data_IF_804417669005
#
_entry.id   IF_804417669005
#
_cell.length_a   1.000
_cell.length_b   1.000
_cell.length_c   1.000
_cell.angle_alpha   90.00
_cell.angle_beta   90.00
_cell.angle_gamma   90.00
#
_symmetry.space_group_name_H-M   'P 1'
#
loop_
_entity.id
_entity.type
_entity.pdbx_description
1 polymer ?
#
# COMPACT_ATOMS: atom_id res chain seq x y z
N UNK A 1 -7.18 -12.19 23.27
CA UNK A 1 -7.72 -11.32 22.68
C UNK A 1 -6.65 -9.56 23.69
N UNK A 2 -7.36 -9.60 25.08
CA UNK A 2 -6.92 -8.01 25.75
C UNK A 2 -4.59 -8.51 26.41
N UNK A 3 -4.59 -9.61 26.15
CA UNK A 3 -3.16 -9.39 26.79
C UNK A 3 -1.99 -9.55 25.83
N UNK A 4 -2.09 -9.74 24.42
CA UNK A 4 -1.23 -9.44 23.57
C UNK A 4 -1.12 -8.01 23.07
N UNK A 5 -1.42 -7.16 23.44
CA UNK A 5 -1.24 -5.63 23.00
C UNK A 5 -1.02 -5.01 23.76
N UNK A 6 -1.12 -5.56 25.11
CA UNK A 6 0.52 -5.05 26.11
C UNK A 6 1.80 -5.37 26.29
N UNK A 7 1.97 -6.53 25.47
CA UNK A 7 3.37 -7.23 25.74
C UNK A 7 3.82 -7.58 23.86
N UNK A 8 3.82 -7.60 23.34
CA UNK A 8 4.12 -7.58 21.91
C UNK A 8 4.09 -6.25 20.79
N UNK A 9 4.90 -5.90 19.74
CA UNK A 9 4.85 -5.07 18.76
C UNK A 9 3.54 -5.37 17.98
N UNK A 10 2.83 -3.69 18.24
CA UNK A 10 1.34 -3.66 18.09
C UNK A 10 0.54 -4.80 16.97
N UNK A 11 1.63 -4.16 15.99
CA UNK A 11 1.39 -4.82 14.42
C UNK A 11 1.03 -7.05 14.32
N UNK A 12 1.95 -7.23 15.36
CA UNK A 12 2.03 -8.49 16.00
C UNK A 12 0.74 -8.63 16.53
N UNK A 13 0.20 -8.25 17.66
CA UNK A 13 -1.34 -8.62 18.50
C UNK A 13 -2.48 -8.20 17.65
N UNK A 14 -2.74 -7.33 16.60
CA UNK A 14 -3.17 -7.10 15.70
C UNK A 14 -3.70 -8.18 14.19
N UNK A 15 -2.26 -8.52 14.18
CA UNK A 15 -2.27 -9.75 13.43
C UNK A 15 -3.02 -11.18 13.52
N UNK A 16 -2.29 -11.05 15.20
CA UNK A 16 -3.22 -12.41 15.90
C UNK A 16 -4.63 -12.36 15.97
N UNK A 17 -4.75 -11.33 16.85
CA UNK A 17 -6.28 -11.11 17.10
C UNK A 17 -7.22 -11.12 15.85
N UNK A 18 -6.75 -10.51 14.82
CA UNK A 18 -7.53 -10.94 13.35
C UNK A 18 -7.85 -12.52 13.23
N UNK A 19 -6.52 -12.95 13.63
CA UNK A 19 -6.71 -14.48 13.05
C UNK A 19 -7.60 -14.69 14.23
N UNK A 20 -7.22 -14.95 15.81
CA UNK A 20 -8.59 -15.55 16.27
C UNK A 20 -10.13 -15.03 16.25
N UNK A 21 -10.28 -13.87 15.96
CA UNK A 21 -11.83 -13.70 15.56
C UNK A 21 -12.33 -14.27 14.19
N UNK A 22 -11.44 -14.32 13.44
CA UNK A 22 -11.86 -15.16 12.28
C UNK A 22 -12.18 -16.57 12.04
N UNK A 23 -11.10 -16.96 12.83
CA UNK A 23 -11.26 -17.98 13.36
C UNK A 23 -13.16 -18.84 14.18
N UNK A 24 -13.11 -17.52 14.74
CA UNK A 24 -14.34 -18.03 15.66
C UNK A 24 -15.67 -17.55 15.44
N UNK A 25 -15.39 -16.71 14.53
CA UNK A 25 -16.42 -16.51 13.46
C UNK A 25 -16.78 -17.10 12.05
N UNK A 26 -15.78 -18.21 11.98
CA UNK A 26 -15.94 -19.16 10.92
C UNK A 26 -15.64 -18.23 9.52
N UNK A 27 -15.00 -17.03 9.83
CA UNK A 27 -14.82 -16.13 8.62
C UNK A 27 -13.51 -16.93 7.58
N UNK A 28 -13.58 -16.93 6.39
CA UNK A 28 -11.97 -17.18 5.60
C UNK A 28 -11.45 -16.19 5.17
N UNK A 29 -11.52 -14.98 5.59
CA UNK A 29 -11.01 -13.74 5.79
C UNK A 29 -11.08 -13.05 6.61
N UNK A 30 -9.94 -12.05 7.42
CA UNK A 30 -10.16 -11.51 8.54
C UNK A 30 -9.49 -10.01 8.49
N UNK A 31 -9.54 -8.49 8.02
CA UNK A 31 -8.82 -8.05 7.30
C UNK A 31 -8.82 -6.19 8.09
N UNK A 32 -7.47 -5.43 7.83
CA UNK A 32 -7.64 -4.60 8.33
C UNK A 32 -7.33 -3.52 7.71
N UNK A 33 -7.93 -2.28 6.97
CA UNK A 33 -7.72 -1.38 5.85
C UNK A 33 -7.92 -0.04 6.57
N UNK A 34 -6.29 0.52 6.67
CA UNK A 34 -5.85 1.95 7.44
C UNK A 34 -6.12 3.20 6.20
N UNK A 35 -6.87 4.06 6.82
CA UNK A 35 -7.11 5.66 5.75
C UNK A 35 -5.93 6.37 5.98
N UNK A 36 -5.71 6.86 5.03
CA UNK A 36 -5.09 8.16 5.05
C UNK A 36 -5.21 9.19 5.99
N UNK A 37 -4.60 10.77 6.31
CA UNK A 37 -5.03 11.50 7.43
C UNK A 37 -5.94 12.02 6.54
N UNK A 38 -6.22 12.48 5.44
CA UNK A 38 -7.08 13.32 4.24
C UNK A 38 -8.67 12.39 4.20
N UNK A 39 -8.66 11.00 4.50
CA UNK A 39 -9.35 10.08 4.11
C UNK A 39 -9.74 9.49 2.67
N UNK A 40 -9.16 9.88 1.85
CA UNK A 40 -8.83 10.18 0.73
C UNK A 40 -8.26 8.48 -0.39
N UNK A 41 -7.33 7.69 0.91
CA UNK A 41 -6.79 6.94 0.47
C UNK A 41 -7.37 5.45 1.62
N UNK A 42 -6.72 4.72 1.25
CA UNK A 42 -6.91 3.76 2.61
C UNK A 42 -5.57 2.46 1.84
N UNK A 43 -5.50 1.74 2.81
CA UNK A 43 -4.71 0.42 2.56
C UNK A 43 -4.85 -1.24 3.08
N UNK A 44 -4.52 -2.02 2.95
CA UNK A 44 -4.29 -3.23 3.87
C UNK A 44 -3.35 -3.42 4.59
N UNK A 45 -3.16 -3.30 5.93
CA UNK A 45 -2.31 -3.16 6.69
C UNK A 45 -2.21 -4.71 7.50
N UNK A 46 -3.58 -5.56 7.28
CA UNK A 46 -3.50 -6.70 8.16
C UNK A 46 -3.96 -7.22 7.25
N UNK A 47 -4.02 -8.64 7.70
CA UNK A 47 -4.86 -9.85 6.65
C UNK A 47 -4.59 -10.82 7.25
N UNK A 48 -5.24 -12.11 7.71
CA UNK A 48 -5.11 -13.38 8.15
C UNK A 48 -6.23 -14.13 6.81
N UNK A 49 -5.62 -15.27 6.40
CA UNK A 49 -6.97 -15.94 5.45
C UNK A 49 -6.61 -17.13 6.18
N UNK A 50 -7.55 -18.29 5.62
CA UNK A 50 -7.62 -19.55 6.14
C UNK A 50 -7.00 -19.92 5.07
N UNK A 51 -6.23 -21.33 5.28
CA UNK A 51 -5.87 -22.12 4.38
C UNK A 51 -6.49 -22.33 3.47
N UNK A 52 -5.70 -22.18 2.26
CA UNK A 52 -6.55 -22.47 0.66
C UNK A 52 -6.54 -21.44 0.34
N UNK A 53 -7.28 -19.94 1.21
CA UNK A 53 -8.01 -18.97 0.78
C UNK A 53 -6.90 -17.84 0.24
N UNK A 54 -6.67 -17.12 -1.20
CA UNK A 54 -6.11 -15.99 -1.51
C UNK A 54 -5.94 -14.70 -0.25
N UNK A 55 -4.89 -14.42 -0.01
CA UNK A 55 -4.94 -13.19 0.19
C UNK A 55 -4.57 -11.88 -0.70
N UNK A 56 -5.31 -10.62 0.16
CA UNK A 56 -4.90 -9.59 -0.65
C UNK A 56 -4.58 -8.41 -0.08
N UNK A 57 -3.72 -8.54 0.72
CA UNK A 57 -2.55 -7.47 1.64
C UNK A 57 -1.92 -7.24 0.40
N UNK A 58 -0.92 -7.40 -0.47
CA UNK A 58 -0.62 -6.73 -1.47
C UNK A 58 -1.50 -6.21 -2.71
N UNK A 59 -2.43 -6.64 -2.83
CA UNK A 59 -3.53 -6.04 -3.81
C UNK A 59 -4.15 -4.61 -3.60
N UNK A 60 -4.36 -4.33 -2.24
CA UNK A 60 -5.24 -3.46 -1.89
C UNK A 60 -4.13 -2.44 -1.38
N UNK A 61 -3.21 -1.70 -1.54
CA UNK A 61 -2.59 -0.55 -1.22
C UNK A 61 -2.40 0.32 -2.19
N UNK A 62 -2.75 1.69 -1.00
CA UNK A 62 -2.66 2.76 -1.60
C UNK A 62 -4.20 3.18 -2.24
N UNK A 63 -5.23 2.70 -2.29
CA UNK A 63 -6.42 2.49 -2.63
C UNK A 63 -7.33 4.00 -2.73
N UNK A 64 -7.63 4.48 -3.81
CA UNK A 64 -8.57 5.59 -3.33
C UNK A 64 -9.88 4.83 -2.89
N UNK A 65 -10.65 5.69 -1.88
CA UNK A 65 -11.73 5.19 -1.22
C UNK A 65 -12.95 5.50 -1.84
N UNK A 66 -12.81 6.52 -2.94
CA UNK A 66 -13.55 6.33 -4.64
C UNK A 66 -14.22 4.59 -4.65
N UNK A 67 -13.10 4.05 -4.08
CA UNK A 67 -13.42 2.46 -4.69
C UNK A 67 -14.59 2.14 -3.60
N UNK A 68 -14.21 2.12 -2.91
CA UNK A 68 -15.25 1.56 -1.25
C UNK A 68 -16.15 2.67 -1.03
N UNK A 69 -16.42 3.89 -1.87
CA UNK A 69 -17.25 5.11 -1.35
C UNK A 69 -18.77 5.11 -0.83
N UNK A 70 -19.44 3.56 -1.45
CA UNK A 70 -20.75 3.32 -0.93
C UNK A 70 -20.75 2.92 0.35
N UNK A 71 -19.47 1.91 1.02
CA UNK A 71 -18.90 1.42 2.41
C UNK A 71 -18.39 2.19 3.22
N UNK A 72 -17.79 3.11 2.45
CA UNK A 72 -17.05 4.23 3.32
C UNK A 72 -18.21 5.44 3.96
N UNK A 73 -19.36 5.71 3.38
CA UNK A 73 -20.14 6.32 4.00
C UNK A 73 -20.82 6.32 5.11
N UNK A 74 -21.16 4.73 5.42
CA UNK A 74 -21.68 4.44 6.62
C UNK A 74 -20.35 3.76 7.71
N UNK A 75 -19.10 3.91 7.49
CA UNK A 75 -18.02 4.06 8.08
C UNK A 75 -17.51 4.96 8.91
N UNK A 76 -18.36 5.94 7.62
CA UNK A 76 -17.62 7.37 8.90
C UNK A 76 -18.57 8.17 9.74
N UNK A 77 -19.91 7.76 9.65
CA UNK A 77 -20.94 7.56 9.87
C UNK A 77 -20.82 6.92 11.46
N UNK A 78 -19.61 6.04 11.74
CA UNK A 78 -19.38 5.24 13.02
C UNK A 78 -20.36 3.81 12.77
N UNK A 79 -21.28 3.44 11.41
CA UNK A 79 -22.28 2.04 11.10
C UNK A 79 -21.00 1.10 10.69
N UNK A 80 -21.75 -0.01 11.58
CA UNK A 80 -21.11 -1.12 10.71
C UNK A 80 -22.12 -1.55 9.16
N UNK A 81 -21.59 -1.95 8.60
CA UNK A 81 -22.12 -2.77 7.46
C UNK A 81 -21.74 -4.06 6.96
N UNK A 82 -23.16 -4.89 6.90
CA UNK A 82 -23.24 -6.34 6.57
C UNK A 82 -23.37 -6.53 5.08
N UNK A 83 -23.10 -7.02 4.79
CA UNK A 83 -23.06 -7.62 3.26
C UNK A 83 -23.60 -8.80 3.21
N UNK A 84 -24.77 -9.07 2.78
CA UNK A 84 -25.03 -10.62 3.38
C UNK A 84 -24.38 -11.53 1.49
N UNK A 85 -24.77 -10.69 0.70
CA UNK A 85 -24.27 -11.20 -0.46
C UNK A 85 -23.85 -10.11 -1.63
N UNK A 86 -22.85 -10.18 -1.60
CA UNK A 86 -22.44 -9.03 -2.61
C UNK A 86 -22.76 -9.08 -4.13
N UNK A 87 -22.79 -10.40 -4.64
CA UNK A 87 -23.79 -9.99 -6.56
C UNK A 87 -25.45 -9.27 -6.12
N UNK A 88 -25.58 -9.03 -5.06
CA UNK A 88 -27.15 -8.30 -4.94
C UNK A 88 -26.90 -7.19 -4.32
N UNK A 89 -25.56 -6.52 -4.06
CA UNK A 89 -25.20 -4.81 -4.23
C UNK A 89 -26.08 -4.21 -4.83
N UNK A 90 -26.53 -3.00 -4.67
CA UNK A 90 -27.12 -1.61 -5.39
C UNK A 90 -26.28 -1.05 -5.79
N UNK A 91 -26.48 -0.42 -7.28
CA UNK A 91 -25.97 0.12 -8.51
C UNK A 91 -25.19 1.15 -7.91
N UNK A 92 -25.11 1.83 -6.27
CA UNK A 92 -24.47 2.49 -6.33
C UNK A 92 -23.05 1.99 -5.57
N UNK A 93 -23.09 1.03 -5.14
CA UNK A 93 -22.23 0.48 -4.81
C UNK A 93 -21.09 -0.44 -5.74
N UNK A 94 -21.49 -0.31 -7.54
CA UNK A 94 -20.91 -1.08 -8.35
C UNK A 94 -19.54 -1.54 -8.06
N UNK A 95 -18.63 -0.10 -7.89
CA UNK A 95 -17.12 -0.11 -7.64
C UNK A 95 -16.89 -1.01 -6.48
N UNK A 96 -17.25 -0.96 -5.27
CA UNK A 96 -16.99 -1.77 -4.67
C UNK A 96 -17.47 -3.60 -4.42
N UNK A 97 -18.38 -3.85 -5.36
CA UNK A 97 -19.13 -4.91 -5.79
C UNK A 97 -18.04 -5.58 -6.96
N UNK A 98 -17.54 -5.14 -7.89
CA UNK A 98 -16.59 -5.80 -8.38
C UNK A 98 -15.71 -5.89 -8.20
N UNK A 99 -14.99 -5.15 -6.83
CA UNK A 99 -13.45 -5.56 -6.30
C UNK A 99 -13.86 -6.58 -5.42
N UNK A 100 -15.00 -6.67 -4.63
CA UNK A 100 -15.20 -7.59 -3.55
C UNK A 100 -15.84 -9.70 -4.67
N UNK A 101 -16.08 -9.02 -5.50
CA UNK A 101 -16.31 -10.37 -6.51
C UNK A 101 -14.61 -10.60 -7.33
N UNK A 102 -14.10 -10.17 -7.47
CA UNK A 102 -12.38 -9.91 -7.99
C UNK A 102 -11.51 -10.92 -7.02
N UNK A 103 -12.34 -10.83 -5.54
CA UNK A 103 -11.36 -11.29 -4.80
C UNK A 103 -12.57 -12.41 -3.96
N UNK A 104 -13.36 -13.09 -4.77
CA UNK A 104 -13.84 -13.88 -4.75
C UNK A 104 -15.29 -13.91 -2.85
N UNK A 105 -15.66 -12.32 -2.28
CA UNK A 105 -16.57 -12.52 -1.79
C UNK A 105 -17.65 -12.58 -1.77
N UNK A 106 -18.55 -13.32 -0.99
CA UNK A 106 -19.84 -13.78 -1.10
C UNK A 106 -20.30 -13.03 -0.15
N UNK A 107 -20.00 -12.92 0.74
CA UNK A 107 -20.49 -12.03 1.77
C UNK A 107 -19.53 -11.28 2.97
N UNK A 108 -19.75 -10.18 3.54
CA UNK A 108 -18.58 -9.12 4.02
C UNK A 108 -19.17 -8.64 5.11
N UNK A 109 -18.08 -8.60 6.42
CA UNK A 109 -19.09 -7.71 7.29
C UNK A 109 -17.59 -6.69 7.48
N UNK A 110 -17.83 -5.27 7.69
CA UNK A 110 -16.79 -4.33 8.21
C UNK A 110 -17.72 -3.64 9.64
N UNK A 111 -16.57 -3.09 9.98
CA UNK A 111 -16.83 -2.25 11.14
C UNK A 111 -16.07 -0.90 11.40
N UNK A 112 -16.18 0.49 11.58
CA UNK A 112 -15.26 1.13 11.87
C UNK A 112 -14.51 1.15 13.31
N UNK A 113 -13.11 1.74 12.79
CA UNK A 113 -11.97 1.61 13.89
C UNK A 113 -12.13 3.17 14.11
N UNK A 114 -12.54 3.97 15.39
CA UNK A 114 -12.46 5.24 15.89
C UNK A 114 -11.61 5.32 16.85
N UNK A 115 -11.26 6.75 16.41
CA UNK A 115 -10.03 7.24 17.70
C UNK A 115 -9.93 8.80 17.97
N UNK A 116 -10.24 9.26 18.73
CA UNK A 116 -10.52 10.68 19.31
C UNK A 116 -11.39 11.14 17.89
N UNK A 117 -13.21 10.19 18.01
CA UNK A 117 -13.81 11.05 17.15
C UNK A 117 -13.90 11.01 15.83
N UNK A 118 -12.71 10.16 15.51
CA UNK A 118 -12.31 10.42 14.10
C UNK A 118 -12.12 8.80 13.32
N UNK A 119 -12.80 8.28 12.06
CA UNK A 119 -12.29 7.54 11.43
C UNK A 119 -10.92 7.33 11.29
N UNK A 120 -10.04 6.43 11.69
CA UNK A 120 -8.82 5.72 11.60
C UNK A 120 -8.48 4.74 10.40
N UNK A 121 -9.76 3.31 10.85
CA UNK A 121 -9.44 2.55 10.06
C UNK A 121 -10.62 0.96 9.99
N UNK A 122 -10.79 0.64 9.07
CA UNK A 122 -11.95 -0.31 9.48
C UNK A 122 -11.32 -1.47 9.22
N UNK A 123 -12.12 -2.82 10.27
CA UNK A 123 -11.82 -4.27 10.25
C UNK A 123 -13.27 -5.46 9.27
N UNK A 124 -12.78 -5.83 9.17
CA UNK A 124 -13.76 -7.08 8.66
C UNK A 124 -13.55 -8.28 8.17
N UNK A 125 -14.89 -9.05 7.91
CA UNK A 125 -14.65 -10.65 7.39
C UNK A 125 -14.94 -10.93 6.47
N UNK A 126 -14.71 -11.79 5.96
CA UNK A 126 -14.98 -12.25 4.35
C UNK A 126 -15.36 -13.37 4.12
N UNK A 127 -16.81 -13.70 3.91
CA UNK A 127 -16.56 -15.22 3.24
C UNK A 127 -16.75 -15.52 2.15
N UNK A 128 -15.69 -16.56 1.53
CA UNK A 128 -15.66 -16.61 -0.09
C UNK A 128 -16.01 -18.23 -0.25
N UNK A 129 -16.00 -19.13 0.40
CA UNK A 129 -16.64 -20.20 0.81
C UNK A 129 -17.80 -20.03 0.30
N UNK A 130 -18.64 -19.67 0.88
CA UNK A 130 -20.05 -19.51 0.83
C UNK A 130 -20.91 -18.48 1.36
N UNK A 131 -22.28 -18.19 1.21
CA UNK A 131 -22.71 -16.94 1.13
C UNK A 131 -23.17 -17.11 3.20
N UNK A 132 -22.76 -16.14 3.77
CA UNK A 132 -22.69 -15.97 5.24
C UNK A 132 -23.76 -14.82 5.61
N UNK A 133 -24.21 -15.09 6.91
CA UNK A 133 -25.31 -13.86 7.68
C UNK A 133 -23.96 -14.13 8.98
N UNK A 134 -23.47 -13.09 9.38
CA UNK A 134 -23.06 -12.57 10.46
C UNK A 134 -23.56 -12.92 11.95
N UNK A 135 -23.70 -13.33 12.77
CA UNK A 135 -24.62 -12.88 14.26
C UNK A 135 -24.39 -11.55 15.01
N UNK A 136 -25.22 -11.35 15.77
CA UNK A 136 -24.88 -10.15 16.71
C UNK A 136 -23.60 -10.47 17.50
N UNK A 137 -23.36 -11.61 17.97
CA UNK A 137 -22.44 -11.75 18.59
C UNK A 137 -20.60 -11.84 17.75
N UNK A 138 -21.14 -11.88 16.61
CA UNK A 138 -19.80 -11.81 15.62
C UNK A 138 -19.41 -10.12 15.29
N UNK A 139 -20.81 -9.78 15.01
CA UNK A 139 -20.65 -7.97 14.78
C UNK A 139 -20.13 -7.40 16.16
N UNK A 140 -20.21 -8.03 17.47
CA UNK A 140 -20.08 -7.17 18.83
C UNK A 140 -18.64 -7.55 19.09
N UNK A 141 -18.05 -9.04 18.52
CA UNK A 141 -16.46 -9.59 19.07
C UNK A 141 -15.76 -8.23 17.79
N UNK A 142 -16.22 -8.41 16.86
CA UNK A 142 -15.67 -7.78 15.79
C UNK A 142 -15.13 -5.80 16.14
N UNK A 143 -16.38 -5.40 16.70
CA UNK A 143 -16.27 -3.81 17.34
C UNK A 143 -15.73 -4.09 18.69
N UNK A 144 -15.42 -4.84 19.32
CA UNK A 144 -14.52 -4.67 20.31
C UNK A 144 -13.07 -5.10 20.10
N UNK A 145 -12.93 -5.85 19.10
CA UNK A 145 -11.57 -5.85 18.51
C UNK A 145 -11.45 -4.34 17.96
N UNK A 146 -12.00 -3.69 17.16
CA UNK A 146 -12.04 -2.43 16.28
C UNK A 146 -11.48 -1.67 17.96
N UNK A 147 -12.54 -1.72 19.21
CA UNK A 147 -11.84 -0.73 20.01
C UNK A 147 -10.30 -0.77 20.59
N UNK A 148 -10.21 -1.96 20.87
CA UNK A 148 -8.89 -2.78 21.15
C UNK A 148 -7.62 -1.87 20.35
N UNK A 149 -8.17 -2.01 18.60
CA UNK A 149 -6.95 -1.95 17.87
C UNK A 149 -7.20 -0.58 17.84
N UNK A 150 -7.94 0.58 18.28
CA UNK A 150 -7.99 1.82 18.24
C UNK A 150 -7.00 2.36 19.34
N UNK A 151 -7.32 1.79 20.71
CA UNK A 151 -6.49 2.13 21.66
C UNK A 151 -4.90 1.72 21.78
N UNK A 152 -4.50 0.76 21.37
CA UNK A 152 -3.42 0.00 20.66
C UNK A 152 -2.28 0.24 19.31
N UNK A 153 -3.33 0.81 18.49
CA UNK A 153 -2.90 1.56 17.78
C UNK A 153 -2.54 3.25 17.25
N UNK A 154 -3.44 3.76 17.86
CA UNK A 154 -3.71 5.03 17.59
C UNK A 154 -3.64 5.42 19.21
N UNK A 155 -4.00 5.01 20.13
CA UNK A 155 -3.92 5.58 22.27
C UNK A 155 -2.36 5.81 22.35
N UNK A 156 -2.48 6.77 22.80
CA UNK A 156 -1.11 7.41 23.51
C UNK A 156 -0.63 6.60 24.59
N UNK A 157 0.42 5.49 24.46
CA UNK A 157 0.97 4.94 25.74
C UNK A 157 1.93 5.30 25.94
N UNK A 158 1.75 6.76 27.10
CA UNK A 158 3.20 7.04 27.63
C UNK A 158 3.61 8.11 26.82
N UNK A 159 3.84 9.42 27.93
CA UNK A 159 4.70 10.75 27.29
C UNK A 159 5.74 10.34 27.07
N UNK A 160 7.11 10.57 26.07
CA UNK A 160 8.12 10.40 25.87
C UNK A 160 8.85 10.00 24.21
N UNK A 161 8.88 10.85 23.91
CA UNK A 161 9.46 9.92 22.42
C UNK A 161 8.71 9.52 21.02
N UNK A 162 7.27 9.62 21.29
CA UNK A 162 6.15 9.42 20.05
C UNK A 162 6.37 10.60 18.75
N UNK A 163 7.37 11.46 18.73
CA UNK A 163 7.10 12.41 18.29
C UNK A 163 8.04 12.56 16.98
N UNK A 164 8.35 11.44 16.86
CA UNK A 164 9.87 11.03 15.88
C UNK A 164 9.19 9.99 15.24
N UNK A 165 8.08 9.29 15.60
CA UNK A 165 8.37 7.95 14.56
C UNK A 165 6.50 7.89 14.22
N UNK A 166 5.34 9.11 14.52
CA UNK A 166 4.90 9.30 13.81
C UNK A 166 4.69 9.90 12.41
N UNK A 167 5.96 10.55 12.06
CA UNK A 167 6.26 10.78 10.99
C UNK A 167 7.22 9.52 9.83
N UNK A 168 6.92 8.70 10.57
CA UNK A 168 6.99 6.79 8.79
C UNK A 168 5.68 7.35 8.59
N UNK A 169 5.23 8.58 8.00
CA UNK A 169 4.33 7.99 6.66
C UNK A 169 4.39 7.21 5.86
N UNK A 170 3.91 6.50 5.67
CA UNK A 170 3.59 5.40 4.74
C UNK A 170 4.71 5.71 3.58
N UNK A 171 6.40 4.74 3.18
CA UNK A 171 6.92 5.16 2.27
C UNK A 171 6.19 4.95 1.48
N UNK A 172 6.07 5.81 0.35
CA UNK A 172 5.20 6.11 -0.85
C UNK A 172 5.48 4.91 -1.54
N UNK A 173 4.97 3.45 -1.68
CA UNK A 173 5.49 2.58 -3.00
C UNK A 173 4.33 2.35 -4.11
N UNK A 174 5.50 3.18 -5.50
CA UNK A 174 5.25 2.81 -6.60
C UNK A 174 5.16 1.24 -7.59
N UNK A 175 3.36 0.95 -7.36
CA UNK A 175 3.06 0.32 -8.11
C UNK A 175 3.29 0.14 -9.20
N UNK A 176 3.47 -0.98 -9.72
CA UNK A 176 4.05 -1.61 -11.18
C UNK A 176 3.62 -2.81 -11.55
N UNK A 177 2.92 -2.85 -13.08
CA UNK A 177 2.06 -4.09 -13.44
C UNK A 177 3.29 -4.78 -14.08
N UNK A 178 3.28 -6.44 -13.59
CA UNK A 178 4.42 -7.48 -14.08
C UNK A 178 3.79 -8.57 -14.68
N UNK A 179 3.41 -8.72 -15.19
CA UNK A 179 2.78 -10.56 -16.22
C UNK A 179 1.60 -10.79 -15.65
N UNK A 180 0.62 -9.08 -15.08
CA UNK A 180 -0.60 -9.30 -14.92
C UNK A 180 -0.69 -9.13 -13.19
N UNK A 181 0.60 -9.21 -12.31
CA UNK A 181 0.35 -8.80 -11.53
C UNK A 181 0.71 -7.65 -10.87
N UNK A 182 -0.05 -7.10 -9.48
CA UNK A 182 0.79 -5.48 -9.43
C UNK A 182 1.65 -5.58 -8.25
N UNK A 183 2.89 -5.16 -8.57
CA UNK A 183 3.78 -4.88 -7.34
C UNK A 183 3.95 -3.73 -6.76
N UNK A 184 4.02 -3.73 -5.49
CA UNK A 184 3.90 -2.48 -4.68
C UNK A 184 5.90 -2.67 -4.58
N UNK A 185 6.28 -1.29 -4.96
CA UNK A 185 7.90 -1.17 -5.10
C UNK A 185 8.33 0.14 -4.41
N UNK A 186 9.13 -0.52 -3.55
CA UNK A 186 9.41 1.55 -2.42
C UNK A 186 10.76 2.01 -3.51
N UNK A 187 10.36 3.33 -3.90
CA UNK A 187 11.44 4.19 -4.37
C UNK A 187 12.81 3.83 -4.51
N UNK A 188 13.26 3.82 -3.24
CA UNK A 188 14.52 2.67 -3.01
C UNK A 188 14.95 1.78 -3.23
N UNK A 189 14.29 1.18 -3.90
CA UNK A 189 14.36 -0.23 -4.69
C UNK A 189 14.34 -0.23 -6.18
N UNK A 190 14.14 1.41 -6.73
CA UNK A 190 14.36 1.42 -8.05
C UNK A 190 15.52 1.96 -8.71
N UNK A 191 16.03 1.78 -9.35
CA UNK A 191 17.61 1.77 -9.47
C UNK A 191 17.57 2.89 -10.75
N UNK A 192 16.10 3.09 -11.70
CA UNK A 192 16.23 4.31 -13.15
C UNK A 192 14.84 3.62 -13.57
N UNK A 193 14.37 4.41 -14.46
CA UNK A 193 13.45 4.91 -15.46
C UNK A 193 14.10 5.03 -17.02
N UNK A 194 13.62 4.22 -17.99
CA UNK A 194 13.93 4.69 -19.10
C UNK A 194 12.91 4.38 -19.93
N UNK A 195 12.43 5.33 -21.29
CA UNK A 195 11.44 5.65 -21.93
C UNK A 195 12.02 4.30 -22.94
N UNK A 196 10.75 3.99 -23.54
CA UNK A 196 10.82 2.23 -24.47
C UNK A 196 9.79 2.51 -25.20
N UNK A 197 9.28 3.48 -25.83
CA UNK A 197 8.18 3.90 -27.04
C UNK A 197 6.94 4.68 -25.73
N UNK A 198 5.77 4.15 -26.17
CA UNK A 198 4.79 4.78 -24.97
C UNK A 198 4.91 3.99 -23.62
N UNK A 199 5.98 3.19 -23.43
CA UNK A 199 6.02 2.69 -22.35
C UNK A 199 6.84 3.29 -21.32
N UNK A 200 7.04 2.84 -20.04
CA UNK A 200 8.45 3.48 -19.51
C UNK A 200 8.61 1.74 -18.73
N UNK A 201 10.28 1.42 -18.89
CA UNK A 201 11.16 0.07 -18.58
C UNK A 201 11.68 0.73 -17.23
N UNK A 202 11.29 0.04 -15.91
CA UNK A 202 11.64 0.02 -14.64
C UNK A 202 13.23 -0.75 -14.50
N UNK A 203 14.09 -0.43 -14.02
CA UNK A 203 14.69 -1.27 -13.23
C UNK A 203 14.90 -1.39 -12.01
N UNK A 204 14.68 -2.85 -10.82
CA UNK A 204 14.70 -2.81 -9.64
C UNK A 204 15.85 -3.57 -9.14
N UNK A 205 15.83 -3.00 -7.85
CA UNK A 205 17.19 -3.46 -6.96
C UNK A 205 17.55 -5.35 -6.95
N UNK A 206 16.55 -6.02 -7.13
CA UNK A 206 16.32 -7.32 -7.52
C UNK A 206 17.14 -7.82 -8.46
N UNK A 207 17.30 -7.09 -9.61
CA UNK A 207 18.19 -7.19 -10.97
C UNK A 207 16.95 -7.48 -11.90
N UNK A 208 15.70 -7.55 -11.99
CA UNK A 208 14.27 -7.26 -12.50
C UNK A 208 13.96 -6.05 -13.40
N UNK A 209 13.69 -6.36 -14.37
CA UNK A 209 12.87 -5.23 -15.09
C UNK A 209 11.52 -5.25 -15.21
N UNK A 210 10.92 -3.88 -15.07
CA UNK A 210 9.43 -4.00 -15.45
C UNK A 210 9.14 -3.23 -16.30
N UNK A 211 8.05 -3.71 -17.43
CA UNK A 211 7.67 -2.51 -18.96
C UNK A 211 6.18 -2.24 -17.79
N UNK A 212 6.25 -0.79 -18.06
CA UNK A 212 5.25 0.33 -17.37
C UNK A 212 4.42 0.72 -18.05
N UNK A 213 2.98 1.12 -18.25
CA UNK A 213 2.21 1.58 -19.19
C UNK A 213 2.28 3.26 -19.16
N UNK A 214 2.92 3.60 -17.60
CA UNK A 214 2.72 4.74 -17.79
C UNK A 214 4.14 6.07 -18.50
N UNK A 215 3.92 6.41 -19.08
CA UNK A 215 5.18 7.19 -20.00
C UNK A 215 6.18 8.17 -18.94
N UNK A 216 7.23 7.99 -19.48
CA UNK A 216 8.34 8.77 -18.42
C UNK A 216 7.90 9.85 -17.93
N UNK A 217 7.16 10.83 -18.54
CA UNK A 217 6.66 12.03 -17.75
C UNK A 217 5.88 12.05 -16.58
N UNK A 218 5.29 11.26 -17.09
CA UNK A 218 4.08 10.46 -15.25
C UNK A 218 5.39 9.69 -14.36
N UNK A 219 6.13 8.91 -14.82
CA UNK A 219 7.38 8.93 -13.83
C UNK A 219 8.19 9.64 -12.93
N UNK A 220 8.31 11.21 -13.77
CA UNK A 220 8.89 11.99 -13.75
C UNK A 220 8.34 12.80 -12.29
N UNK A 221 6.96 12.48 -12.50
CA UNK A 221 5.66 13.08 -11.06
C UNK A 221 5.44 12.68 -9.93
N UNK A 222 6.30 10.98 -10.22
CA UNK A 222 5.88 9.97 -9.36
C UNK A 222 7.16 9.97 -8.11
N UNK A 223 7.97 9.60 -9.17
CA UNK A 223 9.42 9.29 -8.28
C UNK A 223 9.38 10.75 -7.08
N UNK A 224 9.95 10.12 -6.05
CA UNK A 224 10.79 11.28 -5.17
C UNK A 224 12.06 12.45 -5.73
N UNK A 225 11.74 13.10 -6.00
CA UNK A 225 12.58 14.27 -6.21
C UNK A 225 13.72 14.50 -5.64
N UNK A 226 13.59 14.02 -3.82
CA UNK A 226 15.20 14.44 -3.62
C UNK A 226 15.85 13.00 -3.80
N UNK A 227 15.59 12.07 -4.04
CA UNK A 227 16.41 10.64 -4.34
C UNK A 227 16.52 10.40 -5.70
N UNK A 228 15.34 11.20 -6.57
CA UNK A 228 15.76 10.87 -8.38
C UNK A 228 16.16 11.95 -9.42
N UNK A 229 16.44 11.64 -9.92
CA UNK A 229 16.84 13.00 -10.93
C UNK A 229 16.60 12.52 -12.52
N UNK A 230 16.34 13.37 -13.02
CA UNK A 230 16.50 13.20 -14.74
C UNK A 230 17.93 13.73 -15.31
N UNK A 231 18.21 12.71 -15.78
CA UNK A 231 20.26 12.41 -16.39
C UNK A 231 19.86 12.76 -18.08
N UNK A 232 18.69 12.31 -18.80
CA UNK A 232 18.35 12.34 -20.04
C UNK A 232 16.71 12.61 -20.50
N UNK A 233 16.63 13.21 -21.46
CA UNK A 233 15.71 13.10 -22.67
C UNK A 233 14.53 11.83 -22.29
N UNK A 234 15.22 11.01 -22.30
CA UNK A 234 14.23 9.26 -21.67
C UNK A 234 14.93 8.35 -20.61
N UNK A 235 15.48 9.14 -19.63
CA UNK A 235 16.18 8.62 -18.65
C UNK A 235 15.99 9.33 -17.62
N UNK A 236 15.43 8.63 -16.20
CA UNK A 236 15.70 8.74 -14.28
C UNK A 236 16.23 7.90 -13.77
N UNK A 237 17.08 8.29 -12.91
CA UNK A 237 17.86 7.33 -11.92
C UNK A 237 17.81 7.79 -10.52
N UNK A 238 17.99 6.98 -9.75
CA UNK A 238 18.14 7.07 -8.49
C UNK A 238 19.09 7.57 -7.68
N UNK A 239 19.67 8.44 -7.52
CA UNK A 239 21.02 8.98 -7.57
C UNK A 239 21.79 8.08 -5.70
N UNK A 240 21.20 7.63 -4.91
CA UNK A 240 21.04 6.48 -3.99
C UNK A 240 22.23 5.00 -4.78
N UNK A 241 22.10 4.71 -6.09
CA UNK A 241 22.04 3.61 -6.38
C UNK A 241 23.11 4.29 -7.46
N UNK A 242 23.79 5.41 -7.81
CA UNK A 242 24.72 5.87 -8.78
C UNK A 242 26.26 5.21 -8.35
N UNK A 243 26.82 4.09 -8.96
CA UNK A 243 27.70 3.47 -8.61
C UNK A 243 29.52 4.00 -9.15
N UNK A 244 28.84 5.21 -10.03
CA UNK A 244 30.36 6.18 -11.19
C UNK A 244 29.98 7.14 -11.82
N UNK A 245 30.54 8.52 -11.93
CA UNK A 245 30.47 9.26 -12.44
C UNK A 245 31.47 9.01 -14.15
N UNK A 246 31.66 8.57 -15.54
CA UNK A 246 32.49 8.61 -16.26
C UNK A 246 32.59 9.53 -17.22
N UNK A 247 33.60 10.68 -16.57
CA UNK A 247 33.71 11.91 -17.22
C UNK A 247 35.02 11.91 -18.48
N UNK A 248 34.89 10.56 -19.91
CA UNK A 248 35.74 11.15 -20.95
C UNK A 248 35.63 12.05 -21.00
N UNK A 249 37.41 12.86 -21.41
CA UNK A 249 37.53 14.50 -21.95
C UNK A 249 36.72 14.42 -23.01
N UNK A 250 35.67 15.79 -23.12
CA UNK A 250 35.07 16.58 -24.43
C UNK A 250 33.91 15.86 -24.72
N UNK A 251 33.04 14.55 -24.64
CA UNK A 251 31.85 14.62 -25.46
C UNK A 251 30.73 13.89 -25.08
N UNK A 252 31.13 12.75 -23.84
CA UNK A 252 30.21 11.80 -22.98
C UNK A 252 30.36 11.77 -21.22
N UNK A 253 29.02 12.10 -20.69
CA UNK A 253 29.15 11.67 -19.40
C UNK A 253 28.02 10.43 -19.36
N UNK A 254 28.43 9.39 -18.62
CA UNK A 254 27.82 8.03 -18.50
C UNK A 254 27.94 7.70 -17.08
N UNK A 255 26.68 7.43 -16.74
CA UNK A 255 26.70 7.26 -14.77
C UNK A 255 26.49 5.53 -14.93
N UNK A 256 27.32 5.13 -14.13
CA UNK A 256 26.94 3.13 -13.56
C UNK A 256 25.73 3.68 -12.57
N UNK A 257 25.03 2.30 -12.46
CA UNK A 257 24.01 2.22 -11.85
C UNK A 257 23.57 0.72 -10.87
N UNK A 258 24.21 0.85 -9.71
CA UNK A 258 24.78 -0.89 -8.70
C UNK A 258 25.17 -1.73 -9.57
N UNK A 259 25.07 -2.49 -9.49
CA UNK A 259 25.09 -3.64 -10.23
C UNK A 259 24.71 -3.88 -11.56
N UNK A 260 24.55 -2.97 -12.23
CA UNK A 260 23.95 -2.74 -13.44
C UNK A 260 25.30 -2.52 -14.51
N UNK A 261 25.24 -3.11 -15.38
CA UNK A 261 26.43 -3.27 -16.47
C UNK A 261 26.87 -2.54 -17.42
N UNK A 262 25.94 -1.86 -17.79
CA UNK A 262 25.47 -1.05 -18.84
C UNK A 262 25.61 0.79 -18.33
N UNK A 263 26.33 1.13 -18.43
CA UNK A 263 26.27 2.89 -18.14
C UNK A 263 25.25 3.90 -19.16
N UNK A 264 24.60 4.95 -18.55
CA UNK A 264 23.35 5.39 -18.97
C UNK A 264 24.04 6.72 -19.46
N UNK A 265 23.99 7.30 -20.48
CA UNK A 265 24.04 8.66 -21.00
C UNK A 265 23.33 9.88 -20.48
N UNK A 266 24.23 10.83 -20.28
CA UNK A 266 23.69 12.07 -19.20
C UNK A 266 23.89 13.40 -20.34
N UNK A 267 22.64 13.91 -20.63
CA UNK A 267 22.49 15.10 -21.67
C UNK A 267 23.40 16.52 -20.88
N UNK A 268 23.62 17.77 -21.55
CA UNK A 268 24.40 18.59 -20.93
C UNK A 268 23.77 19.25 -20.35
N UNK A 269 21.92 19.62 -20.27
CA UNK A 269 21.23 20.22 -19.32
C UNK A 269 21.01 19.79 -17.56
N UNK A 270 21.27 17.92 -17.72
CA UNK A 270 20.98 17.90 -16.47
C UNK A 270 22.76 17.67 -15.90
N UNK A 271 24.03 17.90 -16.24
CA UNK A 271 24.88 17.46 -15.91
C UNK A 271 25.71 18.11 -14.62
N UNK A 272 24.93 19.56 -14.40
CA UNK A 272 25.23 20.44 -13.09
C UNK A 272 24.44 20.44 -12.13
N UNK A 273 23.21 19.69 -11.86
CA UNK A 273 22.19 19.30 -10.92
C UNK A 273 22.67 18.10 -10.65
N UNK A 274 23.12 17.08 -11.76
CA UNK A 274 23.74 15.63 -11.28
C UNK A 274 25.35 15.77 -10.35
N UNK A 275 26.10 16.53 -10.37
CA UNK A 275 27.40 17.20 -9.88
C UNK A 275 26.94 17.68 -8.53
N UNK A 276 26.08 18.54 -8.41
CA UNK A 276 25.77 19.30 -7.03
C UNK A 276 25.41 18.29 -6.35
N UNK A 277 24.49 17.26 -6.90
CA UNK A 277 23.52 16.41 -5.76
C UNK A 277 24.51 14.90 -5.37
N UNK A 278 25.22 14.79 -6.37
CA UNK A 278 26.19 13.69 -6.29
C UNK A 278 27.76 14.02 -5.25
N UNK A 279 28.17 15.42 -5.39
CA UNK A 279 28.76 16.27 -4.31
C UNK A 279 30.44 15.86 -4.59
N UNK A 280 30.11 15.94 -6.16
CA UNK A 280 31.13 15.19 -7.24
C UNK A 280 31.87 16.67 -8.00
#
# INVERSE_FOLDING_TARGET
MARWLLREPVDLAITAALAEIGELAGADRAWMFEYDAELLRFQNTHEWSRQGVRSFVEDLQNTPVTMIAWLHQFLAKAKAVMINRVAELPRPARPLQVEMLRQSDKSVLSVPVIHDGRLRACIGFDATIATRRWSPGDIGALFRCAELVALARYGSLRGGQALANSSRGFAPLIYLRRQGTIIGVEPQAILGVRSARDYAKIWLQDGSTVLDLRPLTIWAGLLPAASFLRIHRTAIVNLQHVSGLDRRAGERWTIGLGRFAEAWPVSRPYRQELRQRLGV
#
